data_IF_405450920029
#
_entry.id   IF_405450920029
#
_cell.length_a   1.000
_cell.length_b   1.000
_cell.length_c   1.000
_cell.angle_alpha   90.00
_cell.angle_beta   90.00
_cell.angle_gamma   90.00
#
_symmetry.space_group_name_H-M   'P 1'
#
loop_
_entity.id
_entity.type
_entity.pdbx_description
1 polymer ?
#
# COMPACT_ATOMS: atom_id res chain seq x y z
N UNK A 1 16.12 18.97 23.86
CA UNK A 1 17.13 17.80 24.06
C UNK A 1 15.79 16.76 24.49
N UNK A 2 15.50 16.18 23.49
CA UNK A 2 14.58 14.53 23.83
C UNK A 2 14.64 13.86 22.46
N UNK A 3 14.82 12.48 22.97
CA UNK A 3 14.49 11.08 21.81
C UNK A 3 13.54 11.37 21.07
N UNK A 4 13.89 11.54 19.40
CA UNK A 4 12.91 11.57 18.17
C UNK A 4 12.58 9.92 17.38
N UNK A 5 11.54 10.12 16.96
CA UNK A 5 11.25 8.75 16.15
C UNK A 5 11.63 9.90 14.75
N UNK A 6 12.35 8.75 14.03
CA UNK A 6 13.42 8.77 12.49
C UNK A 6 12.14 8.11 11.30
N UNK A 7 11.34 8.45 10.76
CA UNK A 7 10.69 7.57 9.87
C UNK A 7 11.51 8.04 8.55
N UNK A 8 12.19 7.09 7.62
CA UNK A 8 12.42 6.92 6.81
C UNK A 8 12.10 6.09 5.78
N UNK A 9 10.94 6.44 4.46
CA UNK A 9 10.12 6.18 3.89
C UNK A 9 10.30 5.90 2.70
N UNK A 10 9.92 4.63 2.31
CA UNK A 10 10.54 3.89 0.79
C UNK A 10 11.89 3.54 0.43
N UNK A 11 12.32 3.40 1.26
CA UNK A 11 13.92 3.00 1.09
C UNK A 11 14.02 2.63 0.05
N UNK A 12 13.83 1.46 -0.52
CA UNK A 12 13.46 0.76 -2.02
C UNK A 12 13.63 1.29 -2.94
N UNK A 13 13.23 2.76 -2.85
CA UNK A 13 12.94 3.95 -4.48
C UNK A 13 14.12 4.49 -4.38
N UNK A 14 15.19 4.31 -3.19
CA UNK A 14 16.58 5.18 -3.41
C UNK A 14 17.54 3.88 -4.08
N UNK A 15 18.85 4.19 -5.01
CA UNK A 15 19.87 3.91 -5.50
C UNK A 15 20.16 2.32 -4.69
N UNK A 16 20.99 1.63 -5.56
CA UNK A 16 21.10 0.31 -4.81
C UNK A 16 21.95 0.34 -3.86
N UNK A 17 22.94 1.39 -3.90
CA UNK A 17 23.88 1.54 -2.74
C UNK A 17 23.79 2.41 -1.61
N UNK A 18 22.53 3.51 -1.75
CA UNK A 18 22.31 3.42 -0.64
C UNK A 18 21.80 3.27 0.62
N UNK A 19 21.20 2.29 0.67
CA UNK A 19 21.13 1.21 1.76
C UNK A 19 22.12 0.79 2.75
N UNK A 20 22.81 0.44 1.97
CA UNK A 20 24.56 0.48 2.51
C UNK A 20 25.18 1.84 2.87
N UNK A 21 25.10 2.80 2.16
CA UNK A 21 25.91 4.22 2.74
C UNK A 21 25.18 4.16 3.88
N UNK A 22 23.99 4.28 4.08
CA UNK A 22 23.63 4.94 5.69
C UNK A 22 23.70 3.92 6.43
N UNK A 23 24.17 2.79 6.50
CA UNK A 23 24.96 1.81 7.67
C UNK A 23 25.87 2.37 8.16
N UNK A 24 26.88 3.28 7.53
CA UNK A 24 27.60 3.79 8.64
C UNK A 24 26.79 5.38 9.64
N UNK A 25 26.38 5.66 8.78
CA UNK A 25 25.22 6.78 9.81
C UNK A 25 24.23 6.22 10.79
N UNK A 26 23.81 4.77 10.27
CA UNK A 26 22.84 4.59 11.56
C UNK A 26 23.62 3.94 12.24
N UNK A 27 24.72 3.44 11.99
CA UNK A 27 25.68 2.67 13.29
C UNK A 27 26.29 3.77 14.22
N UNK A 28 26.67 5.24 13.56
CA UNK A 28 27.51 5.63 14.78
C UNK A 28 26.42 7.08 15.03
N UNK A 29 25.02 7.20 14.06
CA UNK A 29 23.90 8.39 14.74
C UNK A 29 24.98 9.61 14.45
N UNK A 30 25.38 10.17 13.44
CA UNK A 30 26.32 10.78 13.18
C UNK A 30 26.56 10.90 11.52
N UNK A 31 26.60 12.24 10.39
CA UNK A 31 27.08 12.52 9.25
C UNK A 31 27.85 13.68 9.24
N UNK A 32 28.61 13.69 7.85
CA UNK A 32 29.17 15.10 7.85
C UNK A 32 28.31 15.45 6.55
N UNK A 33 28.45 16.83 6.57
CA UNK A 33 27.78 17.72 4.84
C UNK A 33 28.78 18.33 4.15
N UNK A 34 29.05 17.72 3.67
CA UNK A 34 31.09 17.55 2.84
C UNK A 34 30.93 18.90 2.21
N UNK A 35 29.80 19.63 1.83
CA UNK A 35 29.90 20.94 1.49
C UNK A 35 30.11 22.04 2.57
N UNK A 36 29.95 21.84 3.86
CA UNK A 36 30.45 22.71 4.86
C UNK A 36 31.60 22.25 5.36
N UNK A 37 31.97 20.77 5.41
CA UNK A 37 32.83 20.12 6.54
C UNK A 37 32.25 19.90 7.70
N UNK A 38 31.16 20.49 8.30
CA UNK A 38 30.35 20.13 9.25
C UNK A 38 30.34 18.58 9.70
N UNK A 39 30.71 18.24 10.63
CA UNK A 39 29.52 16.98 11.25
C UNK A 39 29.18 17.20 12.49
N UNK A 40 27.58 16.43 11.89
CA UNK A 40 26.38 16.56 12.66
C UNK A 40 26.38 14.95 13.46
N UNK A 41 26.56 15.30 14.88
CA UNK A 41 25.86 14.38 15.92
C UNK A 41 24.58 14.05 16.34
N UNK A 42 23.91 13.14 16.53
CA UNK A 42 22.72 12.70 17.22
C UNK A 42 23.06 12.88 18.61
N UNK A 43 22.46 13.55 19.52
CA UNK A 43 22.24 13.80 20.78
C UNK A 43 22.17 12.79 22.31
N UNK A 44 21.18 12.34 21.39
CA UNK A 44 20.00 10.99 21.77
C UNK A 44 20.09 10.20 20.46
N UNK A 45 19.70 8.99 21.01
CA UNK A 45 19.93 7.96 19.38
C UNK A 45 18.57 8.17 19.55
N UNK A 46 18.35 8.09 18.13
CA UNK A 46 16.90 7.90 17.81
C UNK A 46 16.00 6.28 17.55
N UNK A 47 14.32 6.32 17.62
CA UNK A 47 14.09 5.58 17.25
C UNK A 47 13.88 5.41 15.96
N UNK A 48 14.67 4.33 15.01
CA UNK A 48 14.79 4.57 13.67
C UNK A 48 13.40 3.55 13.01
N UNK A 49 12.68 3.70 12.46
CA UNK A 49 11.37 2.96 11.62
C UNK A 49 11.75 3.36 9.96
N UNK A 50 11.92 2.07 9.61
CA UNK A 50 12.39 1.84 7.99
C UNK A 50 11.46 1.47 7.65
N UNK A 51 10.53 1.81 6.05
CA UNK A 51 9.65 1.44 5.50
C UNK A 51 10.14 0.83 3.87
N UNK A 52 9.56 0.04 3.60
CA UNK A 52 9.34 -0.44 2.30
C UNK A 52 8.37 -1.12 1.55
N UNK A 53 8.10 -1.11 0.11
CA UNK A 53 7.38 -1.51 -0.81
C UNK A 53 7.53 -2.95 -1.60
N UNK A 54 8.84 -3.27 -0.54
CA UNK A 54 9.59 -4.74 -1.33
C UNK A 54 9.52 -4.65 -3.09
N UNK A 55 9.78 -2.92 -3.39
CA UNK A 55 9.88 -3.15 -4.92
C UNK A 55 11.31 -3.60 -5.68
N UNK A 56 12.28 -3.11 -4.60
CA UNK A 56 13.48 -3.85 -4.77
C UNK A 56 14.30 -4.59 -3.60
N UNK A 57 14.88 -5.53 -3.73
CA UNK A 57 15.56 -6.22 -2.59
C UNK A 57 16.20 -5.60 -1.87
N UNK A 58 16.41 -5.27 -0.59
CA UNK A 58 17.37 -4.83 0.37
C UNK A 58 18.40 -5.56 0.60
N UNK A 59 19.80 -4.91 0.81
CA UNK A 59 20.64 -6.05 0.56
C UNK A 59 21.17 -6.39 2.18
N UNK A 60 21.12 -7.50 2.16
CA UNK A 60 21.64 -8.94 3.08
C UNK A 60 22.29 -7.84 4.26
N UNK A 61 23.15 -7.55 4.28
CA UNK A 61 23.99 -6.25 4.95
C UNK A 61 23.13 -5.54 5.85
N UNK A 62 22.25 -4.69 4.99
CA UNK A 62 21.58 -3.90 5.70
C UNK A 62 19.96 -4.38 7.09
N UNK A 63 19.25 -5.45 6.32
CA UNK A 63 18.43 -6.57 6.61
C UNK A 63 19.05 -6.46 7.80
N UNK A 64 20.36 -7.62 8.01
CA UNK A 64 20.95 -8.25 9.81
C UNK A 64 20.58 -7.25 10.32
N UNK A 65 21.00 -5.56 10.22
CA UNK A 65 20.90 -4.83 11.35
C UNK A 65 19.36 -4.43 11.57
N UNK A 66 18.53 -4.97 10.64
CA UNK A 66 17.06 -4.33 11.26
C UNK A 66 16.01 -5.08 12.03
N UNK A 67 15.29 -5.22 12.98
CA UNK A 67 14.35 -5.82 13.01
C UNK A 67 13.50 -5.93 12.20
N UNK A 68 13.01 -6.83 11.38
CA UNK A 68 12.08 -7.07 9.88
C UNK A 68 10.80 -7.12 10.93
N UNK A 69 9.94 -6.54 10.19
CA UNK A 69 8.57 -6.70 10.36
C UNK A 69 7.45 -6.80 8.96
N UNK A 70 6.97 -7.74 8.52
CA UNK A 70 6.27 -7.88 7.52
C UNK A 70 5.00 -7.72 7.36
N UNK A 71 4.01 -6.48 6.84
CA UNK A 71 3.08 -6.11 6.64
C UNK A 71 2.11 -7.08 5.83
N UNK A 72 1.44 -8.00 6.51
CA UNK A 72 0.66 -8.38 5.58
C UNK A 72 -0.63 -7.60 4.61
N UNK A 73 -1.28 -7.80 3.81
CA UNK A 73 -2.41 -7.10 3.25
C UNK A 73 -3.22 -7.71 4.02
N UNK A 74 -4.28 -6.61 4.59
CA UNK A 74 -5.38 -6.72 5.44
C UNK A 74 -6.35 -7.45 4.67
N UNK A 75 -7.00 -8.66 5.89
CA UNK A 75 -7.75 -9.65 5.18
C UNK A 75 -9.64 -8.70 5.82
N UNK A 76 -10.65 -9.28 4.99
CA UNK A 76 -11.64 -8.56 4.86
C UNK A 76 -11.99 -8.23 6.45
N UNK A 77 -11.87 -8.33 7.47
CA UNK A 77 -11.81 -8.07 8.88
C UNK A 77 -11.43 -6.80 9.67
N UNK A 78 -10.39 -6.56 9.15
CA UNK A 78 -9.28 -5.75 9.03
C UNK A 78 -9.46 -4.71 8.15
N UNK A 79 -9.87 -4.90 7.02
CA UNK A 79 -10.15 -3.93 5.80
C UNK A 79 -11.41 -3.04 6.22
N UNK A 80 -12.39 -3.43 6.65
CA UNK A 80 -13.85 -3.41 7.37
C UNK A 80 -13.44 -2.19 8.08
N UNK A 81 -12.60 -2.68 8.90
CA UNK A 81 -12.48 -1.69 9.97
C UNK A 81 -11.59 -0.67 9.50
N UNK A 82 -10.89 -0.70 8.62
CA UNK A 82 -10.03 0.54 8.03
C UNK A 82 -11.16 1.44 7.19
N UNK A 83 -11.77 0.82 6.78
CA UNK A 83 -13.27 1.42 6.16
C UNK A 83 -14.13 2.21 6.77
N UNK A 84 -14.16 2.14 7.84
CA UNK A 84 -14.78 2.39 9.04
C UNK A 84 -14.17 3.93 9.69
N UNK A 85 -12.83 3.60 9.80
CA UNK A 85 -12.59 5.06 10.17
C UNK A 85 -12.59 5.65 9.01
N UNK A 86 -12.30 5.72 7.78
CA UNK A 86 -13.02 6.61 7.04
C UNK A 86 -13.61 6.81 6.70
N UNK A 87 -14.78 6.55 6.50
CA UNK A 87 -16.02 6.48 6.10
C UNK A 87 -17.39 6.13 7.37
N UNK A 88 -17.05 6.65 8.70
CA UNK A 88 -17.93 6.32 9.75
C UNK A 88 -19.69 5.82 9.48
N UNK A 89 -20.26 6.68 8.42
CA UNK A 89 -21.33 6.30 8.39
C UNK A 89 -21.74 5.64 6.85
N UNK A 90 -21.13 4.73 6.36
CA UNK A 90 -21.27 4.65 5.59
C UNK A 90 -22.18 3.12 5.36
N UNK A 91 -22.77 2.79 4.26
CA UNK A 91 -24.33 2.52 4.45
C UNK A 91 -23.87 0.50 4.08
N UNK A 92 -24.23 -0.24 5.33
CA UNK A 92 -23.32 -1.66 5.33
C UNK A 92 -23.65 -2.20 3.99
N UNK A 93 -24.67 -2.13 3.05
CA UNK A 93 -24.39 -2.85 1.91
C UNK A 93 -23.59 -2.53 1.00
N UNK A 94 -23.58 -1.12 1.29
CA UNK A 94 -22.56 -0.61 0.36
C UNK A 94 -20.85 -1.02 0.27
N UNK A 95 -20.30 -1.00 1.65
CA UNK A 95 -19.41 -1.88 2.53
C UNK A 95 -19.33 -3.12 1.61
N UNK A 96 -20.36 -3.97 2.17
CA UNK A 96 -20.26 -5.64 1.80
C UNK A 96 -20.18 -5.55 0.26
N UNK A 97 -20.35 -4.85 -0.27
CA UNK A 97 -21.01 -5.30 -2.04
C UNK A 97 -19.52 -5.08 -2.65
N UNK A 98 -18.80 -3.63 -1.66
CA UNK A 98 -17.16 -3.62 -1.97
C UNK A 98 -16.63 -4.11 -1.92
N UNK A 99 -16.30 -4.39 -0.51
CA UNK A 99 -15.79 -5.73 -0.09
C UNK A 99 -15.38 -6.90 -0.35
N UNK A 100 -16.50 -7.49 -1.55
CA UNK A 100 -16.66 -8.57 -1.74
C UNK A 100 -16.40 -8.50 -3.08
N UNK A 101 -16.56 -7.40 -4.07
CA UNK A 101 -16.20 -7.30 -5.40
C UNK A 101 -14.66 -6.75 -5.54
N UNK A 102 -13.81 -6.57 -4.14
CA UNK A 102 -12.40 -5.82 -4.42
C UNK A 102 -11.76 -6.85 -3.61
N UNK A 103 -12.13 -8.04 -3.20
CA UNK A 103 -11.33 -9.19 -2.84
C UNK A 103 -11.54 -10.17 -3.93
N UNK A 104 -12.93 -10.19 -5.05
CA UNK A 104 -13.03 -10.81 -6.10
C UNK A 104 -11.93 -10.50 -6.69
N UNK A 105 -11.46 -9.37 -7.22
CA UNK A 105 -10.58 -8.60 -8.02
C UNK A 105 -9.26 -9.08 -7.69
N UNK A 106 -8.88 -8.90 -6.48
CA UNK A 106 -7.68 -9.82 -6.10
C UNK A 106 -7.03 -11.07 -6.25
N UNK A 107 -8.44 -11.65 -6.04
CA UNK A 107 -7.89 -13.49 -6.24
C UNK A 107 -8.23 -13.58 -8.31
N UNK A 108 -8.68 -12.75 -8.66
CA UNK A 108 -8.05 -12.87 -10.26
C UNK A 108 -6.91 -13.23 -10.73
N UNK A 109 -6.31 -14.26 -10.98
CA UNK A 109 -4.95 -14.73 -11.61
C UNK A 109 -3.90 -13.76 -12.34
N UNK A 110 -4.95 -13.65 -13.67
CA UNK A 110 -4.87 -12.01 -14.68
C UNK A 110 -4.67 -10.67 -14.55
N UNK A 111 -5.06 -10.61 -13.35
CA UNK A 111 -4.55 -9.09 -12.69
C UNK A 111 -3.43 -8.88 -12.06
N UNK A 112 -2.47 -7.89 -12.79
CA UNK A 112 -1.22 -8.28 -12.31
C UNK A 112 -0.97 -7.12 -11.05
N UNK A 113 -1.08 -6.02 -11.09
CA UNK A 113 -1.41 -4.97 -10.21
C UNK A 113 -2.56 -5.20 -9.56
N UNK A 114 -2.92 -5.91 -8.31
CA UNK A 114 -3.24 -6.10 -7.81
C UNK A 114 -4.27 -4.75 -6.82
N UNK A 115 -5.40 -4.07 -6.91
CA UNK A 115 -5.63 -3.09 -6.38
C UNK A 115 -5.21 -3.08 -4.92
N UNK A 116 -5.36 -2.08 -4.44
CA UNK A 116 -4.34 -1.82 -2.52
C UNK A 116 -5.65 -1.20 -1.96
N UNK A 117 -5.53 -0.71 -0.23
CA UNK A 117 -6.33 -0.12 0.24
C UNK A 117 -6.99 1.06 -0.05
N UNK A 118 -5.88 1.89 -0.24
CA UNK A 118 -6.13 3.33 -1.06
C UNK A 118 -7.31 3.41 -2.20
N UNK A 119 -6.60 2.36 -3.40
CA UNK A 119 -7.90 2.73 -4.33
C UNK A 119 -9.23 1.77 -4.06
N UNK A 120 -9.13 1.14 -3.06
CA UNK A 120 -10.72 0.65 -2.72
C UNK A 120 -11.42 1.81 -1.85
N UNK A 121 -10.32 2.89 -1.10
CA UNK A 121 -11.10 3.56 -0.56
C UNK A 121 -11.30 4.62 -1.44
N UNK A 122 -10.76 4.92 -2.27
CA UNK A 122 -11.08 5.90 -3.57
C UNK A 122 -12.42 5.42 -4.35
N UNK A 123 -12.10 4.02 -4.33
CA UNK A 123 -13.48 3.64 -5.28
C UNK A 123 -14.66 3.83 -4.24
N UNK A 124 -14.95 3.71 -3.40
CA UNK A 124 -15.97 3.78 -2.18
C UNK A 124 -16.25 4.98 -2.45
N UNK A 125 -15.35 6.10 -2.10
CA UNK A 125 -15.91 7.82 -2.41
C UNK A 125 -16.23 7.91 -3.75
N UNK A 126 -15.88 7.22 -5.04
CA UNK A 126 -16.66 7.73 -6.27
C UNK A 126 -18.07 6.60 -6.60
N UNK A 127 -18.18 5.79 -6.01
CA UNK A 127 -19.71 5.02 -5.51
C UNK A 127 -20.44 5.66 -4.92
N UNK A 128 -20.51 6.53 -3.86
CA UNK A 128 -21.05 7.67 -2.82
C UNK A 128 -21.45 8.35 -3.63
N UNK A 129 -20.67 9.19 -5.04
CA UNK A 129 -20.98 10.07 -5.47
C UNK A 129 -21.80 9.69 -6.53
N UNK A 130 -21.79 8.52 -7.00
CA UNK A 130 -22.47 7.99 -8.48
C UNK A 130 -23.70 7.80 -8.23
N UNK A 131 -24.40 7.63 -6.97
CA UNK A 131 -25.98 7.01 -7.24
C UNK A 131 -26.41 5.55 -7.76
N UNK A 132 -25.40 5.13 -8.45
CA UNK A 132 -25.50 3.20 -8.85
C UNK A 132 -25.80 2.90 -7.69
N UNK A 133 -27.25 1.91 -8.16
CA UNK A 133 -27.77 1.06 -7.34
C UNK A 133 -26.15 -0.11 -6.46
N UNK A 134 -26.72 -0.43 -5.47
CA UNK A 134 -25.55 -1.55 -4.37
C UNK A 134 -25.73 -2.83 -5.27
N UNK A 135 -26.63 -3.16 -5.37
CA UNK A 135 -26.66 -4.33 -6.45
C UNK A 135 -26.04 -4.70 -7.20
N UNK A 136 -25.86 -3.48 -8.26
CA UNK A 136 -24.85 -3.45 -9.51
C UNK A 136 -23.71 -3.35 -9.38
N UNK A 137 -22.92 -3.36 -8.13
CA UNK A 137 -21.41 -3.36 -7.93
C UNK A 137 -20.40 -4.29 -7.98
N UNK A 138 -21.15 -5.48 -8.07
CA UNK A 138 -20.92 -7.02 -8.38
C UNK A 138 -20.51 -7.05 -9.51
N UNK A 139 -21.48 -6.96 -10.18
CA UNK A 139 -22.02 -7.17 -10.93
C UNK A 139 -21.14 -6.52 -12.77
N UNK A 140 -21.53 -4.83 -12.46
CA UNK A 140 -20.69 -4.41 -13.49
C UNK A 140 -19.52 -3.28 -12.66
N UNK A 141 -19.23 -3.37 -11.40
CA UNK A 141 -17.41 -3.10 -10.97
C UNK A 141 -17.43 -1.55 -11.84
N UNK A 142 -18.21 -0.69 -11.54
CA UNK A 142 -18.29 0.34 -11.78
C UNK A 142 -16.98 1.27 -11.86
N UNK A 143 -16.34 2.32 -12.72
CA UNK A 143 -15.43 3.19 -12.41
C UNK A 143 -14.07 2.04 -11.98
N UNK A 144 -14.19 0.89 -12.64
CA UNK A 144 -12.78 -0.15 -12.95
C UNK A 144 -11.91 0.66 -12.87
N UNK A 145 -11.30 1.70 -13.47
CA UNK A 145 -9.88 2.51 -13.78
C UNK A 145 -9.93 3.14 -12.27
N UNK A 146 -10.53 3.40 -10.81
CA UNK A 146 -10.53 3.64 -9.80
C UNK A 146 -9.38 1.82 -9.12
N UNK A 147 -9.86 1.24 -9.26
CA UNK A 147 -9.44 -0.02 -8.96
C UNK A 147 -8.05 -0.16 -9.97
N UNK A 148 -8.12 -0.39 -10.83
CA UNK A 148 -6.91 -0.88 -11.62
C UNK A 148 -6.75 0.14 -12.91
N UNK A 149 -5.58 0.47 -12.70
CA UNK A 149 -4.43 1.48 -13.17
C UNK A 149 -4.01 0.67 -14.70
N UNK A 150 -3.84 -0.22 -14.97
CA UNK A 150 -3.70 -0.76 -16.22
C UNK A 150 -4.42 -0.78 -17.19
N UNK A 151 -4.41 -0.93 -18.80
CA UNK A 151 -5.23 -0.97 -19.33
C UNK A 151 -5.58 -2.60 -19.59
N UNK A 152 -4.79 -3.82 -19.65
CA UNK A 152 -4.47 -5.35 -19.96
C UNK A 152 -5.19 -5.69 -18.68
N UNK A 153 -5.35 -5.17 -17.03
CA UNK A 153 -5.86 -5.44 -15.77
C UNK A 153 -7.48 -5.32 -16.54
N UNK A 154 -7.91 -4.26 -16.66
CA UNK A 154 -8.98 -4.06 -16.92
C UNK A 154 -9.52 -4.83 -18.09
N UNK A 155 -9.21 -5.12 -18.93
CA UNK A 155 -9.50 -6.12 -20.18
C UNK A 155 -9.19 -6.89 -19.49
N UNK A 156 -8.69 -7.82 -18.58
CA UNK A 156 -8.50 -8.80 -18.25
C UNK A 156 -9.59 -9.10 -17.04
N UNK A 157 -10.08 -8.06 -16.11
CA UNK A 157 -11.14 -7.98 -15.51
C UNK A 157 -12.71 -8.18 -15.91
N UNK A 158 -12.71 -7.36 -17.66
CA UNK A 158 -13.72 -7.80 -18.23
C UNK A 158 -14.14 -9.38 -18.86
N UNK A 159 -13.06 -9.54 -19.18
CA UNK A 159 -13.30 -11.14 -19.81
C UNK A 159 -13.61 -12.25 -18.18
N UNK A 160 -13.42 -11.72 -17.24
CA UNK A 160 -13.73 -12.36 -15.97
C UNK A 160 -14.87 -12.30 -15.63
N UNK A 161 -15.34 -11.11 -15.92
CA UNK A 161 -16.82 -10.93 -15.52
C UNK A 161 -17.68 -11.35 -16.24
N UNK A 162 -17.62 -11.68 -17.84
CA UNK A 162 -18.03 -12.46 -18.96
C UNK A 162 -18.19 -13.80 -18.35
N UNK A 163 -16.94 -14.03 -17.81
CA UNK A 163 -16.94 -15.68 -17.83
C UNK A 163 -18.18 -15.90 -16.55
N UNK A 164 -18.00 -15.41 -15.29
CA UNK A 164 -19.10 -15.45 -14.52
C UNK A 164 -20.35 -15.26 -14.75
N UNK A 165 -20.53 -14.30 -15.37
CA UNK A 165 -21.86 -14.43 -15.65
C UNK A 165 -22.91 -15.60 -16.75
N UNK A 166 -21.52 -16.51 -17.30
CA UNK A 166 -21.97 -17.86 -18.13
C UNK A 166 -21.66 -18.57 -17.22
N UNK A 167 -21.47 -18.21 -15.79
CA UNK A 167 -21.52 -19.90 -14.54
C UNK A 167 -20.50 -20.24 -14.48
N UNK A 168 -19.43 -19.89 -15.14
CA UNK A 168 -17.72 -20.72 -15.08
C UNK A 168 -17.61 -19.65 -13.68
#
# INVERSE_FOLDING_TARGET
DKRCILLIDEIDKADLEFPNDLLWELDRMEFTIPQTGRTVKAKFRPIIIITSNAEKELPDAFLRRCIFHYIEFPGEELMRRIITVHYPNLEQKLLDQTIAAFYWIRTLPAIQKKPSTSELIDWIRALMYSGIPYEDIMTKIPFAGVLLKKNEDLSSLERAKARRAQGY
#
